data_IF_634328096158
#
_entry.id   IF_634328096158
#
_cell.length_a   1.000
_cell.length_b   1.000
_cell.length_c   1.000
_cell.angle_alpha   90.00
_cell.angle_beta   90.00
_cell.angle_gamma   90.00
#
_symmetry.space_group_name_H-M   'P 1'
#
loop_
_entity.id
_entity.type
_entity.pdbx_description
1 polymer ?
#
# COMPACT_ATOMS: atom_id res chain seq x y z
N UNK A 1 -41.19 6.26 65.27
CA UNK A 1 -40.52 7.37 64.67
C UNK A 1 -39.67 6.54 64.23
N UNK A 2 -39.41 6.67 63.19
CA UNK A 2 -37.82 5.68 62.87
C UNK A 2 -36.93 6.38 61.53
N UNK A 3 -36.14 6.51 61.94
CA UNK A 3 -34.80 7.67 61.55
C UNK A 3 -34.08 7.26 60.45
N UNK A 4 -34.18 7.08 59.03
CA UNK A 4 -33.48 6.43 58.10
C UNK A 4 -32.04 6.92 58.15
N UNK A 5 -31.03 6.27 58.47
CA UNK A 5 -29.96 6.98 58.60
C UNK A 5 -29.31 6.73 56.50
N UNK A 6 -29.52 7.85 56.16
CA UNK A 6 -28.89 7.60 54.51
C UNK A 6 -27.25 7.45 55.01
N UNK A 7 -26.57 6.75 54.39
CA UNK A 7 -25.17 6.32 53.93
C UNK A 7 -25.09 6.57 52.78
N UNK A 8 -24.22 7.76 52.58
CA UNK A 8 -23.90 8.55 51.28
C UNK A 8 -22.48 7.83 50.94
N UNK A 9 -22.55 6.53 50.37
CA UNK A 9 -21.08 6.06 49.71
C UNK A 9 -20.39 6.94 48.30
N UNK A 10 -19.60 7.48 48.82
CA UNK A 10 -18.64 8.28 47.81
C UNK A 10 -17.77 7.10 47.00
N UNK A 11 -18.40 6.80 45.82
CA UNK A 11 -17.23 6.51 44.86
C UNK A 11 -15.83 7.23 44.25
N UNK A 12 -14.90 7.07 44.93
CA UNK A 12 -14.00 8.00 44.16
C UNK A 12 -13.83 7.34 42.39
N UNK A 13 -14.14 7.46 41.54
CA UNK A 13 -14.01 7.13 40.19
C UNK A 13 -12.08 7.79 39.83
N UNK A 14 -11.13 6.97 40.06
CA UNK A 14 -9.98 7.71 39.34
C UNK A 14 -10.48 7.94 38.32
N UNK A 15 -9.67 8.99 37.64
CA UNK A 15 -9.91 8.86 36.18
C UNK A 15 -9.01 7.96 35.52
N UNK A 16 -9.24 6.80 35.14
CA UNK A 16 -8.34 5.99 34.53
C UNK A 16 -7.90 6.85 33.65
N UNK A 17 -6.26 7.44 33.90
CA UNK A 17 -4.94 7.53 32.80
C UNK A 17 -5.49 7.34 31.14
N UNK A 18 -6.07 8.47 30.70
CA UNK A 18 -6.18 8.06 29.18
C UNK A 18 -4.80 7.68 28.98
N UNK A 19 -5.38 6.98 28.14
CA UNK A 19 -3.69 5.82 27.28
C UNK A 19 -3.81 7.16 25.93
N UNK A 20 -2.33 7.85 26.13
CA UNK A 20 -1.58 8.32 25.86
C UNK A 20 -1.67 8.44 24.05
N UNK A 21 -2.48 7.60 23.32
CA UNK A 21 -1.92 6.96 21.79
C UNK A 21 -2.27 8.21 20.97
N UNK A 22 -1.39 8.34 20.24
CA UNK A 22 -1.06 9.02 19.16
C UNK A 22 -2.56 7.98 17.56
N UNK A 23 -3.75 8.45 17.01
CA UNK A 23 -4.31 7.67 15.64
C UNK A 23 -3.01 7.89 14.98
N UNK A 24 -2.75 7.11 13.79
CA UNK A 24 -2.50 6.88 12.75
C UNK A 24 -3.40 5.89 11.86
N UNK A 25 -3.55 6.79 10.78
CA UNK A 25 -4.18 6.36 9.79
C UNK A 25 -3.63 5.45 8.54
N UNK A 26 -3.05 4.52 8.61
CA UNK A 26 -2.29 4.46 7.01
C UNK A 26 -3.07 3.88 5.64
N UNK A 27 -3.27 4.35 4.93
CA UNK A 27 -3.91 4.08 3.81
C UNK A 27 -3.06 3.41 2.13
N UNK A 28 -2.96 2.52 1.54
CA UNK A 28 -2.63 2.16 -0.12
C UNK A 28 -3.70 2.32 -0.69
N UNK A 29 -3.38 2.50 -1.75
CA UNK A 29 -4.82 2.75 -2.91
C UNK A 29 -4.27 2.89 -4.03
N UNK A 30 -4.24 1.76 -4.90
CA UNK A 30 -4.11 1.81 -6.67
C UNK A 30 -5.21 2.36 -7.36
N UNK A 31 -4.54 3.70 -8.33
CA UNK A 31 -5.14 4.39 -8.69
C UNK A 31 -5.59 4.44 -9.94
N UNK A 32 -5.15 3.44 -10.31
CA UNK A 32 -5.31 3.00 -11.92
C UNK A 32 -4.91 4.07 -13.05
N UNK A 33 -3.27 4.70 -12.73
CA UNK A 33 -3.22 5.50 -14.61
C UNK A 33 -3.61 6.84 -13.70
N UNK A 34 -3.29 6.77 -12.86
CA UNK A 34 -3.76 8.58 -12.91
C UNK A 34 -2.77 9.51 -13.33
N UNK A 35 -3.28 10.25 -14.27
CA UNK A 35 -2.57 11.38 -14.98
C UNK A 35 -2.88 12.19 -15.10
N UNK A 36 -2.14 13.58 -14.99
CA UNK A 36 -2.38 14.72 -15.21
C UNK A 36 -3.20 15.13 -16.31
N UNK A 37 -3.60 16.12 -16.19
CA UNK A 37 -3.99 16.91 -17.67
C UNK A 37 -2.70 17.54 -18.75
N UNK A 38 -2.49 17.42 -19.69
CA UNK A 38 -1.34 18.02 -20.76
C UNK A 38 -0.02 17.12 -20.37
N UNK A 39 -0.28 15.99 -19.24
CA UNK A 39 1.17 14.88 -18.92
C UNK A 39 0.92 13.88 -20.22
N UNK A 40 1.72 13.61 -21.03
CA UNK A 40 1.77 12.34 -21.47
C UNK A 40 2.20 10.50 -20.76
N UNK A 41 1.28 10.48 -20.08
CA UNK A 41 1.73 9.00 -19.49
C UNK A 41 2.38 8.01 -20.10
N UNK A 42 2.49 7.06 -20.11
CA UNK A 42 3.68 5.97 -20.99
C UNK A 42 2.07 5.01 -21.31
N UNK A 43 2.95 4.35 -22.25
CA UNK A 43 1.81 3.55 -23.40
C UNK A 43 0.68 3.29 -23.00
N UNK A 44 -0.07 2.83 -21.82
CA UNK A 44 -0.79 2.57 -21.15
C UNK A 44 -1.92 3.74 -21.17
N UNK A 45 -3.42 3.89 -21.65
CA UNK A 45 -3.87 4.98 -21.36
C UNK A 45 -5.49 4.57 -21.28
N UNK A 46 -6.23 4.72 -19.66
CA UNK A 46 -7.64 4.63 -19.88
C UNK A 46 -7.97 6.42 -19.48
N UNK A 47 -7.81 7.31 -18.93
CA UNK A 47 -8.40 8.33 -19.43
C UNK A 47 -7.54 9.05 -20.12
N UNK A 48 -8.16 8.91 -21.29
CA UNK A 48 -7.17 9.20 -22.75
C UNK A 48 -7.39 11.01 -22.99
N UNK A 49 -8.34 11.95 -22.26
CA UNK A 49 -8.63 13.29 -22.31
C UNK A 49 -8.84 13.99 -21.37
N UNK A 50 -7.93 15.23 -20.82
CA UNK A 50 -7.87 16.09 -19.86
C UNK A 50 -9.03 16.05 -18.97
N UNK A 51 -10.16 16.76 -20.17
CA UNK A 51 -11.48 16.81 -18.79
C UNK A 51 -11.85 14.99 -18.28
N UNK A 52 -11.34 14.16 -18.93
CA UNK A 52 -11.84 12.75 -18.13
C UNK A 52 -11.03 12.67 -16.86
N UNK A 53 -9.28 12.74 -17.49
CA UNK A 53 -8.49 13.13 -16.09
C UNK A 53 -8.77 13.76 -15.01
N UNK A 54 -9.43 15.13 -15.53
CA UNK A 54 -9.56 16.05 -14.30
C UNK A 54 -10.75 15.38 -13.61
N UNK A 55 -11.72 14.69 -13.91
CA UNK A 55 -12.71 13.72 -13.73
C UNK A 55 -12.35 12.88 -12.70
N UNK A 56 -11.31 12.02 -12.83
CA UNK A 56 -10.39 10.96 -12.38
C UNK A 56 -9.39 11.43 -10.90
N UNK A 57 -8.99 13.00 -11.45
CA UNK A 57 -8.32 13.33 -9.69
C UNK A 57 -9.08 13.81 -8.93
N UNK A 58 -10.15 14.52 -9.05
CA UNK A 58 -11.79 14.93 -8.25
C UNK A 58 -12.10 13.87 -7.58
N UNK A 59 -12.42 12.48 -8.29
CA UNK A 59 -12.96 11.14 -8.01
C UNK A 59 -12.01 10.59 -6.57
N UNK A 60 -10.48 10.55 -6.96
CA UNK A 60 -9.44 10.36 -6.17
C UNK A 60 -9.71 11.50 -4.87
N UNK A 61 -9.56 12.18 -5.09
CA UNK A 61 -9.88 13.48 -4.01
C UNK A 61 -10.68 13.55 -3.25
N UNK A 62 -12.05 12.97 -3.73
CA UNK A 62 -13.03 12.48 -3.00
C UNK A 62 -12.96 11.28 -2.33
N UNK A 63 -12.03 10.03 -2.71
CA UNK A 63 -12.12 8.68 -1.89
C UNK A 63 -11.07 9.11 -0.47
N UNK A 64 -9.93 10.58 -1.04
CA UNK A 64 -8.67 10.96 0.08
C UNK A 64 -9.66 11.59 1.07
N UNK A 65 -10.83 12.15 0.87
CA UNK A 65 -11.25 13.19 1.07
C UNK A 65 -12.53 12.38 2.70
N UNK A 66 -12.70 11.45 2.12
CA UNK A 66 -13.68 10.40 2.66
C UNK A 66 -12.97 9.31 3.84
N UNK A 67 -11.76 9.06 3.32
CA UNK A 67 -10.73 8.17 4.06
C UNK A 67 -10.32 9.08 5.44
N UNK A 68 -9.98 10.49 4.97
CA UNK A 68 -9.06 10.99 5.67
C UNK A 68 -7.55 10.59 6.08
N UNK A 69 -6.82 9.67 5.06
CA UNK A 69 -5.51 8.98 5.52
C UNK A 69 -4.72 10.30 6.18
N UNK A 70 -3.93 9.75 7.21
CA UNK A 70 -2.99 10.58 7.48
C UNK A 70 -1.27 10.52 6.70
N UNK A 71 -0.92 9.00 6.20
CA UNK A 71 -0.39 8.08 5.30
C UNK A 71 -1.01 7.77 4.19
N UNK A 72 -1.00 7.94 2.61
CA UNK A 72 -1.39 7.43 1.68
C UNK A 72 -0.51 6.78 0.68
N UNK A 73 -0.21 5.74 0.34
CA UNK A 73 0.14 5.06 -0.45
C UNK A 73 -0.09 4.98 -1.84
N UNK A 74 0.18 5.49 -3.11
CA UNK A 74 -0.09 6.15 -4.08
C UNK A 74 -0.10 5.32 -5.44
N UNK A 75 -0.66 4.35 -5.50
CA UNK A 75 -0.35 3.69 -6.38
C UNK A 75 -0.46 3.40 -7.82
N UNK A 76 0.34 3.24 -8.94
CA UNK A 76 -0.03 4.12 -10.30
C UNK A 76 -0.59 5.29 -10.84
N UNK A 77 0.01 6.07 -9.95
CA UNK A 77 0.33 7.85 -10.33
C UNK A 77 1.54 7.65 -11.30
N UNK A 78 1.34 8.73 -12.43
CA UNK A 78 2.11 8.42 -13.71
C UNK A 78 2.98 9.52 -13.85
N UNK A 79 2.95 10.75 -12.79
CA UNK A 79 3.69 11.86 -12.30
C UNK A 79 3.20 12.71 -11.32
N UNK A 80 4.73 13.78 -11.16
CA UNK A 80 4.55 15.03 -9.83
C UNK A 80 3.17 15.49 -9.75
N UNK A 81 2.63 16.11 -11.21
CA UNK A 81 2.15 16.77 -11.70
C UNK A 81 0.80 16.40 -11.42
N UNK A 82 0.83 14.83 -11.11
CA UNK A 82 -0.70 14.29 -10.82
C UNK A 82 -1.20 14.43 -9.32
N UNK A 83 -0.30 14.11 -8.64
CA UNK A 83 0.06 14.22 -6.93
C UNK A 83 -0.17 15.77 -6.87
N UNK A 84 0.77 16.76 -7.17
CA UNK A 84 0.30 18.14 -6.74
C UNK A 84 -1.07 18.18 -7.01
N UNK A 85 -1.65 18.04 -8.39
CA UNK A 85 -3.04 18.52 -8.41
C UNK A 85 -3.72 17.52 -7.62
N UNK A 86 -3.81 16.46 -6.94
CA UNK A 86 -4.99 15.76 -6.46
C UNK A 86 -4.59 17.15 -4.90
N UNK A 87 -3.38 17.39 -4.38
CA UNK A 87 -3.18 17.89 -3.12
C UNK A 87 -4.13 19.32 -3.28
N UNK A 88 -3.48 20.08 -4.45
CA UNK A 88 -4.24 21.51 -4.49
C UNK A 88 -6.00 21.26 -4.44
N UNK A 89 -6.24 20.02 -5.36
CA UNK A 89 -8.52 19.81 -5.24
C UNK A 89 -8.51 19.83 -3.64
N UNK A 90 -7.42 18.92 -2.80
CA UNK A 90 -7.42 18.99 -1.53
C UNK A 90 -7.38 20.15 -1.00
N UNK A 91 -6.38 20.67 -0.59
CA UNK A 91 -6.55 22.35 -0.33
C UNK A 91 -7.43 23.03 -0.57
N UNK A 92 -7.96 22.83 -1.91
CA UNK A 92 -9.31 23.65 -2.33
C UNK A 92 -10.58 23.30 -1.59
N UNK A 93 -10.49 22.40 -1.21
CA UNK A 93 -11.31 21.79 -0.19
C UNK A 93 -11.56 21.65 1.35
N UNK A 94 -10.14 22.50 1.81
CA UNK A 94 -9.78 23.16 3.06
C UNK A 94 -9.12 21.99 4.03
N UNK A 95 -8.42 20.88 3.02
CA UNK A 95 -7.46 19.91 3.73
C UNK A 95 -6.21 20.38 3.20
N UNK A 96 -6.07 21.68 4.05
CA UNK A 96 -4.35 22.22 4.11
C UNK A 96 -3.77 21.80 4.56
N UNK A 97 -3.32 20.71 5.14
CA UNK A 97 -2.15 19.80 5.68
C UNK A 97 -1.96 18.39 4.92
N UNK A 98 -2.20 18.30 4.08
CA UNK A 98 -1.80 17.37 2.90
C UNK A 98 -0.70 17.68 2.49
N UNK A 99 0.40 17.03 2.21
CA UNK A 99 2.00 17.46 1.11
C UNK A 99 1.61 15.96 0.14
N UNK A 100 2.50 15.99 -0.61
CA UNK A 100 2.65 15.27 -1.92
C UNK A 100 3.93 14.96 -2.18
N UNK A 101 4.03 14.09 -2.10
CA UNK A 101 5.29 13.42 -2.85
C UNK A 101 5.50 12.69 -3.89
N UNK A 102 6.25 12.76 -4.78
CA UNK A 102 6.72 11.34 -5.77
C UNK A 102 7.99 11.36 -6.16
N UNK A 103 7.97 10.49 -6.72
CA UNK A 103 9.69 10.03 -7.38
C UNK A 103 9.12 8.91 -8.57
N UNK A 104 9.87 9.66 -9.61
CA UNK A 104 9.87 9.27 -11.31
C UNK A 104 10.41 7.57 -10.92
N UNK A 105 9.80 6.36 -11.03
CA UNK A 105 9.90 5.35 -11.20
C UNK A 105 10.95 4.91 -12.80
N UNK A 106 11.31 3.81 -12.68
CA UNK A 106 12.02 2.96 -13.76
C UNK A 106 11.19 2.28 -14.79
N UNK A 107 9.80 2.73 -14.61
CA UNK A 107 8.94 1.64 -15.73
C UNK A 107 8.74 2.70 -16.90
N UNK A 108 10.06 2.41 -17.94
CA UNK A 108 9.32 2.77 -19.55
C UNK A 108 8.65 2.62 -20.12
N UNK A 109 7.45 1.35 -19.33
CA UNK A 109 6.87 0.77 -20.62
C UNK A 109 5.08 1.90 -20.26
N UNK A 110 5.23 1.44 -19.13
CA UNK A 110 3.59 1.93 -18.65
C UNK A 110 3.59 3.27 -18.10
N UNK A 111 4.66 4.06 -17.45
CA UNK A 111 5.06 4.95 -16.95
C UNK A 111 4.40 5.30 -15.43
N UNK A 112 3.90 4.30 -14.72
CA UNK A 112 3.46 4.49 -13.68
C UNK A 112 4.54 4.23 -12.43
N UNK A 113 4.27 5.05 -11.41
CA UNK A 113 5.01 5.05 -10.39
C UNK A 113 4.28 5.04 -8.66
N UNK A 114 4.86 4.71 -7.65
CA UNK A 114 4.32 5.35 -6.31
C UNK A 114 4.41 6.80 -5.91
N UNK A 115 3.65 7.19 -5.30
CA UNK A 115 3.62 8.44 -4.94
C UNK A 115 3.10 8.34 -3.48
N UNK A 116 3.15 9.45 -2.66
CA UNK A 116 2.72 9.77 -1.21
C UNK A 116 2.04 10.70 -1.48
N UNK A 117 0.86 10.56 -0.59
CA UNK A 117 0.39 11.99 0.30
C UNK A 117 0.06 11.54 1.58
N UNK A 118 0.67 13.09 2.27
CA UNK A 118 0.74 12.70 3.96
C UNK A 118 0.53 14.42 4.52
N UNK A 119 0.00 13.79 5.78
CA UNK A 119 -0.47 14.83 6.75
C UNK A 119 0.57 15.54 7.69
N UNK A 120 1.64 15.35 7.66
CA UNK A 120 3.06 14.96 8.42
C UNK A 120 4.03 15.18 7.40
N UNK A 121 5.30 15.69 7.66
CA UNK A 121 6.45 15.74 6.85
C UNK A 121 7.05 14.54 7.06
N UNK A 122 7.47 14.18 6.01
CA UNK A 122 8.35 12.42 5.97
C UNK A 122 9.62 13.17 6.57
N UNK A 123 10.43 11.99 6.89
CA UNK A 123 12.09 12.16 7.58
C UNK A 123 12.45 12.24 6.11
N UNK A 124 13.62 13.28 6.49
CA UNK A 124 14.55 13.23 4.85
C UNK A 124 15.58 12.31 5.57
N UNK A 125 16.40 11.28 4.36
CA UNK A 125 17.31 10.25 4.42
C UNK A 125 18.40 10.91 3.54
N UNK A 126 19.88 11.14 4.12
CA UNK A 126 20.05 11.31 3.35
C UNK A 126 20.30 12.31 1.85
N UNK A 127 19.30 13.57 2.62
CA UNK A 127 18.58 14.54 1.45
C UNK A 127 17.81 14.50 0.69
N UNK A 128 16.61 13.57 1.15
CA UNK A 128 15.68 13.25 0.55
C UNK A 128 14.52 12.18 1.21
N UNK A 129 13.44 13.04 0.81
CA UNK A 129 12.03 12.76 1.76
C UNK A 129 11.62 10.96 0.80
N UNK A 130 11.41 11.13 0.06
CA UNK A 130 11.68 9.64 -0.82
C UNK A 130 12.00 9.37 -1.99
N UNK A 131 12.52 8.46 -2.34
CA UNK A 131 13.29 7.97 -3.18
C UNK A 131 12.83 6.02 -3.44
N UNK A 132 13.42 5.89 -5.00
CA UNK A 132 12.89 4.50 -5.31
C UNK A 132 14.28 3.80 -5.18
N UNK A 133 13.86 2.08 -4.79
CA UNK A 133 15.09 1.61 -5.04
C UNK A 133 15.16 0.47 -6.25
N UNK A 134 16.30 0.99 -7.23
CA UNK A 134 16.67 0.65 -8.36
C UNK A 134 17.79 0.47 -8.80
N UNK A 135 18.62 -0.34 -9.80
CA UNK A 135 19.63 -0.26 -10.34
C UNK A 135 19.23 -0.34 -12.06
N UNK A 136 20.24 0.58 -12.63
CA UNK A 136 19.96 0.07 -14.55
C UNK A 136 20.95 -1.11 -14.92
N UNK A 137 20.52 -1.62 -15.71
CA UNK A 137 21.15 -2.61 -16.46
C UNK A 137 22.72 -2.76 -16.42
N UNK A 138 22.90 -3.69 -15.52
CA UNK A 138 24.01 -4.03 -15.35
C UNK A 138 24.80 -3.64 -14.42
N UNK A 139 24.10 -3.12 -13.39
CA UNK A 139 24.28 -2.62 -12.25
C UNK A 139 24.18 -3.59 -11.40
N UNK A 140 24.86 -4.24 -10.49
CA UNK A 140 24.59 -5.38 -9.41
C UNK A 140 23.73 -5.06 -8.34
N UNK A 141 23.61 -3.84 -8.05
CA UNK A 141 23.70 -3.28 -6.76
C UNK A 141 22.04 -4.36 -6.29
N UNK A 142 21.14 -3.49 -6.89
CA UNK A 142 19.78 -3.75 -6.89
C UNK A 142 19.25 -4.68 -8.27
N UNK A 143 20.00 -6.09 -8.09
CA UNK A 143 19.19 -6.41 -9.55
C UNK A 143 19.23 -8.03 -8.84
N UNK A 144 18.28 -8.66 -9.63
CA UNK A 144 18.11 -10.04 -9.56
C UNK A 144 17.84 -11.03 -10.59
N UNK A 145 18.34 -12.01 -10.34
CA UNK A 145 17.97 -12.68 -11.56
C UNK A 145 16.76 -13.51 -11.27
N UNK A 146 16.24 -14.64 -12.51
CA UNK A 146 15.16 -15.17 -12.18
C UNK A 146 14.90 -15.97 -13.38
N UNK A 147 14.61 -17.48 -13.50
CA UNK A 147 14.06 -17.89 -14.31
C UNK A 147 12.93 -18.64 -14.56
N UNK A 148 12.50 -18.94 -15.52
CA UNK A 148 10.84 -19.50 -16.16
C UNK A 148 10.95 -20.54 -17.18
N UNK A 149 9.69 -20.95 -17.49
CA UNK A 149 9.34 -22.26 -18.08
C UNK A 149 8.64 -21.33 -19.30
N UNK A 150 9.14 -21.38 -20.39
CA UNK A 150 8.05 -20.81 -21.76
C UNK A 150 8.42 -21.80 -22.80
N UNK A 151 7.36 -22.50 -23.09
CA UNK A 151 6.87 -23.67 -24.39
C UNK A 151 7.70 -24.75 -24.21
N UNK A 152 7.91 -25.13 -22.78
CA UNK A 152 8.51 -26.16 -22.57
C UNK A 152 10.20 -26.20 -22.00
N UNK A 153 10.78 -24.65 -22.61
CA UNK A 153 12.04 -24.45 -22.63
C UNK A 153 12.18 -23.61 -21.09
N UNK A 154 13.42 -23.86 -20.69
CA UNK A 154 13.80 -22.74 -19.30
C UNK A 154 14.48 -21.51 -20.01
N UNK A 155 14.12 -20.40 -19.35
CA UNK A 155 15.07 -19.48 -19.89
C UNK A 155 14.88 -18.59 -18.60
N UNK A 156 16.12 -17.50 -19.11
CA UNK A 156 16.69 -16.82 -17.78
C UNK A 156 16.64 -15.22 -18.14
N UNK A 157 15.71 -14.12 -16.90
CA UNK A 157 15.96 -13.06 -17.14
C UNK A 157 16.39 -12.17 -15.92
N UNK A 158 16.88 -11.03 -15.79
CA UNK A 158 17.12 -10.27 -14.55
C UNK A 158 16.20 -9.48 -14.56
N UNK A 159 15.80 -8.62 -13.36
CA UNK A 159 14.76 -7.60 -12.71
C UNK A 159 15.77 -6.93 -12.08
N UNK A 160 14.68 -5.41 -11.83
CA UNK A 160 15.03 -4.79 -11.07
C UNK A 160 13.87 -4.43 -10.25
N UNK A 161 13.55 -3.13 -9.07
CA UNK A 161 12.25 -2.78 -8.64
C UNK A 161 11.70 -1.58 -9.34
N UNK A 162 11.20 -2.09 -10.93
CA UNK A 162 10.58 -0.89 -11.54
C UNK A 162 9.79 0.27 -10.85
N UNK A 163 9.11 -0.27 -10.22
CA UNK A 163 7.53 0.64 -9.41
C UNK A 163 7.95 0.81 -8.24
N UNK A 164 8.55 1.39 -7.51
CA UNK A 164 8.40 1.48 -6.10
C UNK A 164 8.99 3.02 -5.23
N UNK A 165 8.54 3.30 -4.20
CA UNK A 165 8.90 4.40 -3.68
C UNK A 165 9.11 3.89 -1.84
N UNK A 166 9.94 4.68 -1.61
CA UNK A 166 10.75 4.44 0.02
C UNK A 166 10.84 5.29 0.86
N UNK A 167 10.11 5.50 1.52
CA UNK A 167 9.87 6.82 2.36
C UNK A 167 9.91 6.83 3.96
N UNK A 168 10.13 7.36 5.04
CA UNK A 168 10.40 7.45 6.51
C UNK A 168 9.52 8.86 6.65
N UNK A 169 8.76 8.28 8.07
CA UNK A 169 8.08 9.00 8.96
C UNK A 169 8.16 8.77 10.82
N UNK A 170 8.55 9.63 11.44
CA UNK A 170 8.37 9.49 12.93
C UNK A 170 6.88 10.06 13.41
N UNK A 171 6.42 9.01 13.93
CA UNK A 171 4.89 9.19 14.97
C UNK A 171 4.77 8.85 16.25
N UNK A 172 4.85 10.15 16.97
CA UNK A 172 4.61 9.42 18.66
C UNK A 172 6.01 9.16 18.59
N UNK A 173 7.32 9.53 18.60
CA UNK A 173 8.74 8.39 18.66
C UNK A 173 8.84 6.95 17.68
N UNK A 174 7.62 6.65 17.13
CA UNK A 174 7.92 5.41 16.18
C UNK A 174 8.32 5.70 15.10
N UNK A 175 9.48 5.17 14.84
CA UNK A 175 10.17 5.49 13.37
C UNK A 175 9.55 4.69 12.43
N UNK A 176 8.70 5.02 11.38
CA UNK A 176 8.46 3.92 10.56
C UNK A 176 8.74 4.19 8.90
N UNK A 177 9.30 2.97 8.87
CA UNK A 177 9.79 3.19 7.22
C UNK A 177 8.68 2.50 5.81
N UNK A 178 8.45 3.42 5.22
CA UNK A 178 7.69 2.71 4.09
C UNK A 178 7.68 2.31 3.11
N UNK A 179 7.54 1.20 2.50
CA UNK A 179 8.16 0.87 1.38
C UNK A 179 6.58 0.61 0.46
N UNK A 180 6.64 1.64 -0.55
CA UNK A 180 5.57 1.25 -1.50
C UNK A 180 5.83 0.66 -2.76
N UNK A 181 4.91 -0.52 -3.29
CA UNK A 181 5.71 -1.25 -4.05
C UNK A 181 4.23 -1.24 -5.72
N UNK A 182 4.48 -1.83 -6.24
CA UNK A 182 3.74 -2.21 -7.68
C UNK A 182 4.65 -3.47 -8.65
N UNK A 183 4.30 -4.30 -7.87
CA UNK A 183 5.13 -5.61 -8.18
C UNK A 183 4.70 -6.26 -9.86
N UNK A 184 4.85 -6.82 -10.22
CA UNK A 184 4.99 -7.43 -11.77
C UNK A 184 3.71 -8.27 -12.01
N UNK A 185 2.63 -7.84 -12.57
CA UNK A 185 1.16 -8.25 -12.86
C UNK A 185 1.04 -9.86 -13.17
N UNK A 186 -0.50 -10.17 -13.20
CA UNK A 186 -0.59 -11.49 -13.88
C UNK A 186 0.19 -12.94 -13.53
N UNK A 187 -0.89 -13.54 -12.65
CA UNK A 187 -0.13 -14.57 -11.53
C UNK A 187 -0.51 -15.72 -12.54
N UNK A 188 -0.68 -16.11 -13.65
CA UNK A 188 -1.40 -17.19 -14.60
C UNK A 188 0.09 -17.15 -15.36
N UNK A 189 0.86 -16.07 -15.69
CA UNK A 189 2.17 -16.32 -16.60
C UNK A 189 3.34 -16.42 -16.02
N UNK A 190 4.15 -17.32 -16.18
CA UNK A 190 5.28 -17.70 -15.63
C UNK A 190 6.73 -17.06 -15.85
N UNK A 191 6.88 -16.09 -16.78
CA UNK A 191 7.80 -15.38 -16.87
C UNK A 191 7.48 -14.14 -15.52
N UNK A 192 5.99 -13.72 -15.99
CA UNK A 192 5.53 -12.60 -14.81
C UNK A 192 6.04 -13.26 -13.02
N UNK A 193 5.59 -14.59 -12.87
CA UNK A 193 5.58 -15.21 -11.60
C UNK A 193 7.18 -15.06 -11.10
N UNK A 194 8.15 -15.76 -12.19
CA UNK A 194 9.38 -15.41 -11.93
C UNK A 194 10.15 -14.59 -11.98
N UNK A 195 9.56 -13.43 -12.16
CA UNK A 195 9.97 -12.09 -12.27
C UNK A 195 9.25 -11.36 -10.99
N UNK A 196 8.34 -11.34 -10.63
CA UNK A 196 7.78 -11.15 -9.18
C UNK A 196 8.42 -11.59 -8.01
N UNK A 197 8.62 -12.84 -8.29
CA UNK A 197 9.34 -13.82 -7.12
C UNK A 197 10.87 -13.32 -7.07
N UNK A 198 11.67 -12.94 -7.78
CA UNK A 198 12.89 -11.95 -7.87
C UNK A 198 12.94 -10.61 -7.17
N UNK A 199 11.76 -10.18 -7.69
CA UNK A 199 10.81 -8.18 -6.89
C UNK A 199 11.41 -8.79 -5.70
N UNK A 200 10.47 -9.84 -5.12
CA UNK A 200 10.10 -10.06 -3.89
C UNK A 200 11.52 -10.59 -2.88
N UNK A 201 12.46 -10.76 -3.36
CA UNK A 201 14.24 -10.98 -2.62
C UNK A 201 14.30 -9.70 -3.09
N UNK A 202 14.53 -8.89 -3.62
CA UNK A 202 15.08 -7.15 -3.67
C UNK A 202 14.22 -6.38 -2.50
N UNK A 203 13.02 -6.82 -2.76
CA UNK A 203 11.91 -6.20 -1.65
C UNK A 203 12.79 -6.63 -0.43
N UNK A 204 12.85 -7.84 -0.23
CA UNK A 204 13.57 -7.84 1.36
C UNK A 204 15.05 -7.39 1.54
N UNK A 205 16.04 -7.70 0.85
CA UNK A 205 17.37 -7.27 0.89
C UNK A 205 17.19 -5.10 0.75
N UNK A 206 16.30 -4.77 0.26
CA UNK A 206 16.03 -3.18 0.27
C UNK A 206 15.89 -3.11 1.86
N UNK A 207 14.41 -3.98 2.72
CA UNK A 207 14.82 -3.78 4.04
C UNK A 207 15.44 -3.59 4.93
N UNK A 208 16.48 -4.90 4.71
CA UNK A 208 17.28 -5.47 5.49
C UNK A 208 18.76 -4.57 5.02
N UNK A 209 18.73 -4.05 4.11
CA UNK A 209 19.42 -2.90 3.56
C UNK A 209 19.66 -1.48 4.32
N UNK A 210 18.39 -0.40 4.10
CA UNK A 210 17.55 0.75 4.14
C UNK A 210 17.00 1.41 4.74
N UNK A 211 16.02 0.22 5.54
CA UNK A 211 14.99 0.50 6.42
C UNK A 211 15.60 0.21 7.78
N UNK A 212 15.85 -1.33 8.38
CA UNK A 212 16.46 -2.28 9.45
C UNK A 212 17.82 -0.98 10.34
N UNK A 213 19.01 -0.86 9.25
CA UNK A 213 19.94 -0.75 9.73
C UNK A 213 19.77 0.95 10.19
N UNK A 214 18.44 1.53 10.18
CA UNK A 214 18.45 3.15 10.08
C UNK A 214 17.57 3.14 11.71
N UNK A 215 16.97 1.92 12.08
CA UNK A 215 16.12 1.77 12.96
C UNK A 215 14.52 1.79 12.81
N UNK A 216 14.31 1.89 11.64
CA UNK A 216 12.82 2.41 11.09
C UNK A 216 12.24 1.05 11.22
N UNK A 217 11.42 0.71 11.92
CA UNK A 217 10.49 -0.68 11.69
C UNK A 217 9.66 -0.52 10.08
N UNK A 218 9.58 -1.50 9.23
CA UNK A 218 9.47 -1.80 8.06
C UNK A 218 7.94 -1.85 8.05
N UNK A 219 7.13 -1.36 6.82
CA UNK A 219 5.82 -1.37 6.59
C UNK A 219 6.04 -1.48 4.64
N UNK A 220 5.62 -2.64 4.17
CA UNK A 220 4.94 -2.79 2.83
C UNK A 220 3.85 -2.66 2.40
N UNK A 221 3.46 -1.71 1.50
CA UNK A 221 1.69 -1.47 0.90
C UNK A 221 2.34 -1.56 -0.20
N UNK A 222 0.88 -1.79 -1.20
CA UNK A 222 1.09 -1.04 -2.42
C UNK A 222 0.04 -2.77 -3.34
N UNK A 223 0.02 -3.11 -4.03
CA UNK A 223 -0.23 -3.93 -5.20
C UNK A 223 0.81 -4.72 -5.58
N UNK A 224 0.76 -6.12 -4.56
CA UNK A 224 1.54 -6.94 -4.83
C UNK A 224 1.48 -7.66 -5.92
N UNK A 225 0.46 -7.59 -6.51
CA UNK A 225 -0.12 -8.83 -7.61
C UNK A 225 0.50 -10.37 -7.40
N UNK A 226 -0.03 -10.61 -5.56
CA UNK A 226 -0.15 -12.02 -5.55
C UNK A 226 -0.69 -12.39 -4.15
N UNK A 227 -1.23 -13.11 -3.80
CA UNK A 227 -1.97 -13.49 -2.95
C UNK A 227 -1.56 -14.18 -1.91
N UNK A 228 -1.62 -14.17 -0.49
CA UNK A 228 -1.52 -14.09 0.58
C UNK A 228 -1.52 -15.82 1.58
N UNK A 229 -0.50 -16.89 1.73
CA UNK A 229 -1.10 -18.45 2.01
C UNK A 229 -1.73 -18.44 3.18
N UNK A 230 -1.71 -17.14 4.39
CA UNK A 230 -1.99 -17.30 5.30
C UNK A 230 -3.01 -16.21 5.55
N UNK A 231 -3.34 -15.89 4.94
CA UNK A 231 -4.63 -15.24 4.51
C UNK A 231 -5.35 -15.07 3.79
N UNK A 232 -6.35 -15.61 3.34
CA UNK A 232 -7.13 -16.00 2.35
C UNK A 232 -8.30 -15.06 1.76
N UNK A 233 -7.97 -14.67 0.32
CA UNK A 233 -8.88 -14.17 -0.19
C UNK A 233 -10.35 -14.15 0.18
N UNK A 234 -11.55 -13.26 -1.07
CA UNK A 234 -12.80 -13.63 -0.41
C UNK A 234 -13.01 -14.22 -1.39
N UNK A 235 -12.19 -14.85 -2.76
CA UNK A 235 -12.53 -15.86 -3.68
C UNK A 235 -11.41 -17.41 -3.32
N UNK A 236 -12.41 -18.22 -2.97
CA UNK A 236 -11.83 -19.70 -2.38
C UNK A 236 -10.98 -20.75 -3.25
N UNK A 237 -11.16 -20.27 -4.84
CA UNK A 237 -10.74 -20.93 -5.80
C UNK A 237 -9.52 -20.06 -6.09
N UNK A 238 -9.19 -19.44 -5.70
CA UNK A 238 -7.52 -19.02 -6.24
C UNK A 238 -6.41 -18.09 -5.06
N UNK A 239 -5.99 -19.65 -5.28
CA UNK A 239 -4.61 -19.21 -4.39
C UNK A 239 -3.14 -19.05 -5.19
N UNK A 240 -2.18 -18.25 -4.39
CA UNK A 240 -0.87 -17.96 -4.79
C UNK A 240 -0.18 -18.90 -5.69
N UNK A 241 0.15 -19.02 -7.07
CA UNK A 241 0.96 -20.19 -7.43
C UNK A 241 2.43 -19.57 -7.12
N UNK A 242 2.69 -18.78 -6.22
CA UNK A 242 4.28 -18.48 -5.93
C UNK A 242 4.48 -17.86 -4.21
N UNK A 243 5.61 -17.45 -3.85
CA UNK A 243 5.70 -17.84 -2.05
C UNK A 243 6.56 -16.14 -2.18
N UNK A 244 5.85 -15.24 -3.17
CA UNK A 244 6.27 -13.65 -3.35
C UNK A 244 5.75 -13.46 -1.82
N UNK A 245 4.39 -13.21 -1.35
CA UNK A 245 3.84 -12.61 0.11
C UNK A 245 4.68 -13.37 1.25
N UNK A 246 4.78 -14.72 1.13
CA UNK A 246 5.84 -15.07 2.09
C UNK A 246 6.92 -14.67 2.09
N UNK A 247 7.78 -14.39 1.57
CA UNK A 247 8.98 -14.30 1.45
C UNK A 247 9.36 -12.48 1.69
N UNK A 248 8.38 -11.40 1.43
CA UNK A 248 8.27 -10.16 1.56
C UNK A 248 7.97 -10.34 3.30
N UNK A 249 7.31 -11.26 3.83
CA UNK A 249 6.59 -11.39 5.39
C UNK A 249 8.47 -12.28 6.07
N UNK A 250 9.06 -12.84 5.71
CA UNK A 250 10.25 -13.13 6.15
C UNK A 250 11.58 -12.95 5.46
N UNK A 251 11.73 -11.63 5.54
CA UNK A 251 12.24 -10.94 5.20
C UNK A 251 14.00 -10.93 5.83
N UNK A 252 14.01 -12.13 6.94
CA UNK A 252 15.33 -11.56 7.38
C UNK A 252 15.02 -13.19 7.91
N UNK A 253 15.47 -14.38 7.13
CA UNK A 253 15.49 -15.60 6.89
C UNK A 253 16.48 -16.00 7.98
N UNK A 254 17.22 -15.21 8.52
CA UNK A 254 18.27 -15.74 9.90
C UNK A 254 17.67 -15.92 11.49
N UNK A 255 16.28 -14.88 10.87
CA UNK A 255 15.10 -15.30 12.85
C UNK A 255 14.32 -16.20 12.48
N UNK A 256 13.65 -16.89 13.06
CA UNK A 256 12.41 -18.20 12.92
C UNK A 256 11.16 -17.04 12.91
N UNK A 257 10.98 -17.21 11.38
CA UNK A 257 9.38 -17.39 11.33
C UNK A 257 9.31 -15.56 10.75
N UNK A 258 8.10 -15.57 9.90
CA UNK A 258 7.91 -14.04 9.67
C UNK A 258 7.65 -13.01 10.22
N UNK A 259 8.78 -11.66 9.99
CA UNK A 259 8.88 -10.46 10.67
C UNK A 259 7.35 -9.51 10.41
N UNK A 260 7.32 -9.75 9.24
CA UNK A 260 5.92 -8.96 8.63
C UNK A 260 4.39 -9.90 8.99
N UNK A 261 3.37 -9.20 9.13
CA UNK A 261 2.36 -9.65 9.06
C UNK A 261 1.22 -9.03 8.36
N UNK A 262 0.47 -10.07 7.57
CA UNK A 262 -0.67 -9.07 6.70
C UNK A 262 -2.13 -8.66 7.19
N UNK A 263 -2.23 -7.23 7.16
CA UNK A 263 -3.23 -6.63 8.02
C UNK A 263 -4.75 -7.26 7.42
N UNK A 264 -4.73 -7.32 6.49
CA UNK A 264 -6.26 -8.48 6.18
C UNK A 264 -6.45 -9.03 7.23
N UNK A 265 -6.03 -9.92 8.14
CA UNK A 265 -5.70 -11.02 8.75
C UNK A 265 -6.61 -10.60 9.73
N UNK A 266 -6.91 -9.23 10.34
CA UNK A 266 -7.89 -8.50 11.09
C UNK A 266 -9.12 -8.25 10.52
N UNK A 267 -9.55 -7.93 9.17
CA UNK A 267 -10.95 -8.06 8.63
C UNK A 267 -11.40 -9.46 9.26
N UNK A 268 -12.43 -9.27 9.77
CA UNK A 268 -13.40 -10.09 10.35
C UNK A 268 -13.89 -11.36 9.06
N UNK A 269 -14.59 -10.53 8.14
CA UNK A 269 -15.44 -11.20 6.95
C UNK A 269 -14.54 -11.39 6.31
N UNK A 270 -14.12 -12.59 5.64
CA UNK A 270 -13.24 -13.12 4.43
C UNK A 270 -13.82 -12.37 3.27
N UNK A 271 -15.09 -11.90 2.98
CA UNK A 271 -16.03 -11.89 1.78
C UNK A 271 -15.58 -9.99 1.73
N UNK A 272 -15.16 -9.66 2.59
CA UNK A 272 -14.76 -8.08 2.66
C UNK A 272 -12.90 -7.88 2.35
N UNK A 273 -12.95 -8.73 1.69
CA UNK A 273 -11.32 -9.00 1.84
C UNK A 273 -10.82 -8.81 0.37
N UNK A 274 -11.38 -8.56 -0.65
CA UNK A 274 -10.98 -8.36 -1.79
C UNK A 274 -10.76 -7.02 -2.06
N UNK A 275 -9.42 -6.49 -2.76
CA UNK A 275 -8.73 -5.14 -3.12
C UNK A 275 -8.99 -4.74 -4.35
N UNK A 276 -9.00 -5.86 -5.00
CA UNK A 276 -9.47 -5.47 -6.76
C UNK A 276 -10.87 -5.84 -7.19
N UNK A 277 -11.40 -5.70 -8.53
CA UNK A 277 -12.32 -5.42 -9.52
C UNK A 277 -11.78 -5.95 -10.74
N UNK A 278 -11.85 -6.89 -11.47
CA UNK A 278 -11.68 -7.15 -12.53
C UNK A 278 -12.83 -7.47 -13.51
N UNK A 279 -13.23 -6.46 -13.88
CA UNK A 279 -14.43 -6.40 -14.61
C UNK A 279 -13.69 -6.67 -16.67
N UNK A 280 -13.85 -8.04 -16.27
CA UNK A 280 -13.48 -9.24 -17.67
C UNK A 280 -14.33 -8.38 -19.03
N UNK A 281 -15.53 -8.16 -18.37
CA UNK A 281 -16.26 -7.49 -20.48
C UNK A 281 -16.14 -6.19 -20.07
N UNK A 282 -15.64 -5.55 -19.18
CA UNK A 282 -15.49 -3.82 -19.54
C UNK A 282 -16.42 -2.89 -19.48
N UNK A 283 -17.44 -3.35 -19.03
CA UNK A 283 -19.05 -2.98 -19.11
C UNK A 283 -19.51 -2.09 -17.81
N UNK A 284 -19.04 -2.06 -16.78
CA UNK A 284 -19.23 -1.28 -15.57
C UNK A 284 -19.72 -1.71 -14.98
N UNK A 285 -19.74 -2.44 -14.88
CA UNK A 285 -21.34 -3.71 -13.89
C UNK A 285 -20.28 -4.42 -13.59
N UNK A 286 -20.88 -5.38 -12.35
CA UNK A 286 -20.85 -5.85 -11.26
C UNK A 286 -21.20 -7.56 -11.77
N UNK A 287 -21.00 -8.12 -12.46
CA UNK A 287 -21.33 -9.72 -13.30
C UNK A 287 -20.80 -10.51 -13.08
N UNK A 288 -21.54 -11.71 -12.85
CA UNK A 288 -21.27 -13.02 -12.86
C UNK A 288 -20.16 -13.63 -12.92
N UNK A 289 -19.61 -13.31 -14.08
CA UNK A 289 -18.06 -13.38 -14.65
C UNK A 289 -17.07 -12.38 -14.36
N UNK A 290 -17.01 -11.60 -13.60
CA UNK A 290 -15.93 -10.59 -12.38
C UNK A 290 -15.52 -11.38 -11.76
N UNK A 291 -14.13 -10.92 -11.93
CA UNK A 291 -13.19 -11.12 -10.76
C UNK A 291 -13.33 -10.37 -9.57
N UNK A 292 -13.15 -10.63 -8.12
CA UNK A 292 -12.71 -9.86 -7.06
C UNK A 292 -11.87 -10.65 -6.36
N UNK A 293 -10.62 -10.04 -5.92
CA UNK A 293 -9.68 -10.80 -5.74
C UNK A 293 -8.81 -9.73 -4.77
N UNK A 294 -7.83 -10.26 -3.91
CA UNK A 294 -7.15 -9.59 -2.75
C UNK A 294 -5.65 -9.27 -3.28
N UNK A 295 -5.06 -8.36 -3.88
CA UNK A 295 -3.99 -8.67 -4.44
C UNK A 295 -3.09 -7.10 -4.31
N UNK A 296 -3.73 -6.35 -3.44
CA UNK A 296 -3.18 -5.37 -2.85
C UNK A 296 -3.10 -5.93 -1.21
N UNK A 297 -1.94 -5.13 -0.45
CA UNK A 297 -1.46 -5.46 0.89
C UNK A 297 -1.26 -4.49 1.76
N UNK A 298 -1.05 -4.34 2.71
CA UNK A 298 -0.30 -3.67 3.89
C UNK A 298 0.40 -4.93 5.06
N UNK A 299 1.60 -5.12 5.18
CA UNK A 299 2.42 -6.14 5.44
C UNK A 299 3.37 -4.99 6.84
N UNK A 300 2.65 -5.25 7.84
CA UNK A 300 3.00 -4.69 9.17
C UNK A 300 3.78 -5.45 9.78
N UNK A 301 5.08 -4.89 10.65
CA UNK A 301 5.91 -5.56 11.34
C UNK A 301 5.04 -6.02 12.80
N UNK A 302 5.60 -7.23 13.35
CA UNK A 302 4.85 -7.80 14.40
C UNK A 302 4.76 -6.99 15.31
N UNK A 303 5.59 -5.72 16.16
CA UNK A 303 5.53 -5.17 16.90
C UNK A 303 4.33 -3.84 16.46
N UNK A 304 3.56 -3.62 15.87
CA UNK A 304 2.59 -2.85 15.48
C UNK A 304 1.10 -3.83 15.69
N UNK A 305 0.98 -5.17 15.55
CA UNK A 305 0.21 -5.92 15.58
C UNK A 305 -0.69 -5.57 16.95
N UNK A 306 -0.16 -5.18 17.81
CA UNK A 306 -0.86 -4.87 19.37
C UNK A 306 -1.94 -3.75 19.19
N UNK A 307 -1.33 -2.60 18.46
CA UNK A 307 -1.53 -0.94 17.83
C UNK A 307 -2.87 -1.10 16.69
N UNK A 308 -2.82 -2.07 16.37
CA UNK A 308 -4.32 -2.25 15.64
C UNK A 308 -5.69 -1.89 16.02
N UNK A 309 -6.18 -1.33 15.32
CA UNK A 309 -7.97 -1.08 16.25
C UNK A 309 -8.69 -0.92 15.01
N UNK A 310 -8.00 -0.95 13.67
CA UNK A 310 -9.19 -1.85 12.58
C UNK A 310 -8.32 -1.85 11.52
N UNK A 311 -9.10 -2.91 10.48
CA UNK A 311 -8.64 -3.14 8.92
C UNK A 311 -9.76 -3.25 8.47
N UNK A 312 -9.92 -2.33 7.22
CA UNK A 312 -10.92 -2.98 6.65
C UNK A 312 -10.48 -2.43 4.97
N UNK A 313 -11.26 -2.93 3.29
CA UNK A 313 -11.13 -2.14 2.52
C UNK A 313 -12.26 -1.54 1.88
N UNK A 314 -12.24 -0.28 1.77
CA UNK A 314 -13.06 0.59 1.63
C UNK A 314 -13.47 0.52 -0.15
N UNK A 315 -14.71 -0.44 -0.31
CA UNK A 315 -15.51 -0.57 -1.39
C UNK A 315 -16.23 0.60 -1.71
N UNK A 316 -16.01 1.85 -1.23
CA UNK A 316 -17.02 2.65 -1.91
C UNK A 316 -16.32 3.72 -3.40
N UNK A 317 -15.69 2.99 -3.87
CA UNK A 317 -14.88 3.37 -5.08
C UNK A 317 -15.36 2.77 -6.45
N UNK A 318 -16.02 3.46 -7.47
CA UNK A 318 -16.49 2.77 -8.82
C UNK A 318 -15.15 2.61 -9.56
N UNK A 319 -15.42 1.70 -10.68
CA UNK A 319 -14.91 1.53 -11.67
C UNK A 319 -14.09 2.99 -12.83
N UNK A 320 -14.97 3.80 -12.83
CA UNK A 320 -14.75 5.22 -12.99
C UNK A 320 -14.13 5.56 -12.32
N UNK A 321 -13.34 5.38 -11.26
CA UNK A 321 -12.23 5.67 -10.30
C UNK A 321 -11.40 5.12 -10.17
N UNK A 322 -11.50 3.95 -10.11
CA UNK A 322 -10.21 2.34 -10.13
C UNK A 322 -11.06 1.30 -9.98
N UNK A 323 -10.29 0.10 -10.49
CA UNK A 323 -10.45 -1.42 -10.25
C UNK A 323 -9.93 -1.62 -9.02
N UNK A 324 -9.34 -0.82 -8.44
CA UNK A 324 -8.89 -1.24 -6.66
C UNK A 324 -9.47 -0.70 -5.66
N UNK A 325 -9.28 -1.33 -4.92
CA UNK A 325 -10.18 -0.73 -3.19
C UNK A 325 -9.17 0.20 -2.53
N UNK A 326 -9.26 0.80 -2.01
CA UNK A 326 -8.08 1.12 -0.58
C UNK A 326 -8.10 0.46 0.33
N UNK A 327 -7.13 0.03 0.70
CA UNK A 327 -6.90 -0.52 2.17
C UNK A 327 -6.64 0.50 3.08
N UNK A 328 -7.35 0.13 4.38
CA UNK A 328 -7.17 1.00 5.20
C UNK A 328 -6.83 0.41 6.88
N UNK A 329 -5.65 1.00 7.17
CA UNK A 329 -5.04 0.12 8.57
C UNK A 329 -5.34 1.62 9.40
N UNK A 330 -6.12 1.28 10.91
CA UNK A 330 -5.82 2.30 12.13
C UNK A 330 -5.18 1.85 13.06
N UNK A 331 -4.28 2.51 13.16
CA UNK A 331 -3.21 2.15 14.53
C UNK A 331 -3.47 3.59 15.83
N UNK A 332 -3.52 2.97 16.91
CA UNK A 332 -3.30 3.69 17.95
C UNK A 332 -2.05 3.54 18.66
N UNK A 333 -1.12 4.27 18.57
CA UNK A 333 0.47 4.39 18.85
C UNK A 333 0.63 5.00 20.24
N UNK A 334 1.17 4.25 21.30
CA UNK A 334 1.83 4.86 22.37
C UNK A 334 3.03 5.48 22.33
N UNK A 335 3.34 6.66 23.02
CA UNK A 335 4.72 7.55 22.76
C UNK A 335 5.70 5.98 22.81
N UNK A 336 6.72 6.39 22.08
CA UNK A 336 7.92 5.36 22.55
C UNK A 336 8.90 6.02 23.04
#
# INVERSE_FOLDING_TARGET
MIRYLILTLIVFVSPGLADDTTPLRIVTFNAEILTAPGVRAGQLQKFRFDFARKGHLERVADVIETLSPDVLNFVEVTSREAVDQVVDILHEKGMKDYRGYHVESNDGFSGMDVGVISRFPLDEIDGEEIRTIYSPKGDPTWSQAFSFTERGEKRNGGTSLSRNSMYFATVNGWKLGFFGLHLKSNPDDAYSNGKRGAEAELVGRAIRGEIVPRGYLPIVLGDLNDYDPDVPDRDDTRDTKTDVIKRIKDYDTKKPGDELVNAAQWIPRKTDRYTSHWDWNENGAADGDDVYTMIDHVLLPKELAPHVRRVFISHVVGLDTSDHFPIVVDLALPPK
#
